data_IF_032438835022
#
_entry.id   IF_032438835022
#
_cell.length_a   1.000
_cell.length_b   1.000
_cell.length_c   1.000
_cell.angle_alpha   90.00
_cell.angle_beta   90.00
_cell.angle_gamma   90.00
#
_symmetry.space_group_name_H-M   'P 1'
#
loop_
_entity.id
_entity.type
_entity.pdbx_description
1 polymer ?
#
# COMPACT_ATOMS: atom_id res chain seq x y z
N UNK A 1 -8.38 24.22 22.96
CA UNK A 1 -7.07 25.34 22.37
C UNK A 1 -6.16 25.29 23.59
N UNK A 2 -5.16 24.02 22.98
CA UNK A 2 -3.71 24.49 23.87
C UNK A 2 -3.11 26.08 24.24
N UNK A 3 -2.78 25.70 25.45
CA UNK A 3 -2.07 26.87 25.75
C UNK A 3 -1.21 26.86 26.78
N UNK A 4 0.03 26.74 26.06
CA UNK A 4 1.32 26.89 27.03
C UNK A 4 1.76 27.81 28.14
N UNK A 5 2.15 27.40 29.34
CA UNK A 5 1.92 28.79 30.03
C UNK A 5 3.00 28.43 31.31
N UNK A 6 4.59 28.68 30.69
CA UNK A 6 5.59 28.03 31.32
C UNK A 6 5.94 29.25 32.30
N UNK A 7 5.47 30.49 32.16
CA UNK A 7 5.53 31.68 33.02
C UNK A 7 4.52 31.80 34.20
N UNK A 8 3.19 31.91 34.00
CA UNK A 8 1.85 31.83 34.83
C UNK A 8 1.17 32.84 34.50
N UNK A 9 1.57 33.25 33.15
CA UNK A 9 0.71 34.94 32.71
C UNK A 9 -0.35 34.79 31.70
N UNK A 10 0.01 33.56 30.92
CA UNK A 10 -0.20 33.50 29.47
C UNK A 10 -2.15 33.02 29.55
N UNK A 11 -2.26 32.18 30.51
CA UNK A 11 -3.71 31.17 30.62
C UNK A 11 -4.62 32.63 30.91
N UNK A 12 -3.63 33.41 32.03
CA UNK A 12 -4.70 34.52 33.01
C UNK A 12 -4.89 35.30 31.60
N UNK A 13 -4.09 35.61 30.79
CA UNK A 13 -4.76 37.03 29.52
C UNK A 13 -5.57 35.72 28.69
N UNK A 14 -5.28 34.65 28.40
CA UNK A 14 -6.22 34.46 27.64
C UNK A 14 -7.92 34.20 27.96
N UNK A 15 -7.79 33.21 29.10
CA UNK A 15 -8.78 33.21 30.12
C UNK A 15 -9.85 34.59 30.22
N UNK A 16 -8.85 35.53 30.33
CA UNK A 16 -9.65 36.82 30.56
C UNK A 16 -10.04 37.49 29.03
N UNK A 17 -9.31 37.25 27.88
CA UNK A 17 -9.56 37.67 26.37
C UNK A 17 -11.13 36.90 26.60
N UNK A 18 -11.49 35.84 26.55
CA UNK A 18 -12.42 35.16 26.78
C UNK A 18 -13.71 34.98 26.69
N UNK A 19 -13.68 34.99 28.49
CA UNK A 19 -14.85 36.54 29.79
C UNK A 19 -14.69 37.89 28.57
N UNK A 20 -13.91 38.08 27.89
CA UNK A 20 -14.41 39.71 27.27
C UNK A 20 -15.18 39.42 26.03
N UNK A 21 -15.04 38.31 25.43
CA UNK A 21 -15.83 38.41 24.08
C UNK A 21 -16.74 37.79 24.40
N UNK A 22 -17.37 37.01 25.90
CA UNK A 22 -18.63 36.62 26.00
C UNK A 22 -18.58 34.78 26.20
N UNK A 23 -17.40 34.59 26.35
CA UNK A 23 -17.41 33.29 26.07
C UNK A 23 -17.77 32.51 27.54
N UNK A 24 -18.00 31.66 27.51
CA UNK A 24 -17.97 30.84 28.92
C UNK A 24 -16.89 29.76 28.72
N UNK A 25 -15.75 29.45 30.03
CA UNK A 25 -15.09 28.12 29.36
C UNK A 25 -14.81 27.20 30.20
N UNK A 26 -14.08 26.42 29.99
CA UNK A 26 -13.22 25.27 31.01
C UNK A 26 -11.88 25.36 31.03
N UNK A 27 -11.19 25.29 31.86
CA UNK A 27 -9.65 25.40 31.63
C UNK A 27 -9.24 23.52 32.28
N UNK A 28 -8.92 22.64 31.49
CA UNK A 28 -8.64 21.52 32.11
C UNK A 28 -6.94 20.71 31.81
N UNK A 29 -6.34 20.52 32.91
CA UNK A 29 -4.84 19.99 32.85
C UNK A 29 -4.96 18.84 32.77
N UNK A 30 -4.24 18.43 31.58
CA UNK A 30 -3.96 16.43 31.73
C UNK A 30 -3.41 15.93 32.77
N UNK A 31 -3.85 14.69 33.58
CA UNK A 31 -3.55 14.24 34.59
C UNK A 31 -1.87 13.75 34.25
N UNK A 32 -1.82 13.13 33.02
CA UNK A 32 -0.65 13.03 32.50
C UNK A 32 0.52 13.98 32.25
N UNK A 33 -0.07 15.48 31.94
CA UNK A 33 0.57 16.75 31.86
C UNK A 33 0.93 17.70 33.11
N UNK A 34 0.66 17.27 34.34
CA UNK A 34 1.05 17.78 35.39
C UNK A 34 1.35 18.83 35.42
N UNK A 35 1.84 19.79 35.68
CA UNK A 35 2.67 20.53 36.14
C UNK A 35 3.82 20.88 34.62
N UNK A 36 3.38 20.56 33.71
CA UNK A 36 3.95 20.61 32.54
C UNK A 36 3.87 22.34 31.56
N UNK A 37 2.70 23.00 32.53
CA UNK A 37 2.41 24.26 31.94
C UNK A 37 1.66 24.27 30.80
N UNK A 38 1.25 22.78 30.32
CA UNK A 38 0.31 22.72 29.02
C UNK A 38 -1.34 22.52 29.81
N UNK A 39 -2.29 23.90 29.48
CA UNK A 39 -3.73 24.01 29.47
C UNK A 39 -4.43 23.46 28.05
N UNK A 40 -5.61 23.02 28.35
CA UNK A 40 -6.83 22.96 27.27
C UNK A 40 -7.31 23.38 28.14
N UNK A 41 -8.12 24.71 26.95
CA UNK A 41 -8.90 25.75 27.46
C UNK A 41 -9.90 25.43 26.51
N UNK A 42 -11.04 24.81 26.75
CA UNK A 42 -12.60 24.65 26.10
C UNK A 42 -13.38 25.68 26.35
N UNK A 43 -13.79 26.61 25.29
CA UNK A 43 -14.52 27.83 25.49
C UNK A 43 -15.77 27.41 24.57
N UNK A 44 -17.01 28.50 24.86
CA UNK A 44 -18.29 28.16 24.60
C UNK A 44 -18.87 29.59 24.60
N UNK A 45 -19.29 30.29 23.86
CA UNK A 45 -20.72 31.49 24.05
C UNK A 45 -21.96 31.16 24.25
N UNK A 46 -22.26 31.95 25.47
CA UNK A 46 -23.62 31.22 25.64
C UNK A 46 -24.42 32.27 25.06
N UNK A 47 -25.65 31.64 24.39
CA UNK A 47 -26.39 31.50 23.70
C UNK A 47 -26.22 31.49 22.26
N UNK A 48 -25.56 30.66 21.74
CA UNK A 48 -25.71 29.27 20.32
C UNK A 48 -26.56 28.17 21.55
N UNK A 49 -27.79 28.12 21.49
CA UNK A 49 -28.46 27.79 21.73
C UNK A 49 -28.71 27.03 20.22
N UNK A 50 -28.48 25.72 20.78
CA UNK A 50 -28.71 24.24 19.55
C UNK A 50 -29.94 24.89 18.54
N UNK A 51 -29.79 24.75 17.65
CA UNK A 51 -30.93 25.49 16.57
C UNK A 51 -32.29 24.63 17.04
N UNK A 52 -33.59 25.10 17.06
CA UNK A 52 -34.95 24.38 17.02
C UNK A 52 -34.78 23.16 15.34
N UNK A 53 -35.43 22.19 15.43
CA UNK A 53 -35.16 21.13 14.61
C UNK A 53 -35.29 22.02 12.98
N UNK A 54 -34.13 22.43 12.27
CA UNK A 54 -33.94 23.42 11.20
C UNK A 54 -34.65 22.83 9.90
N UNK A 55 -35.55 22.69 9.47
CA UNK A 55 -36.25 22.14 8.10
C UNK A 55 -35.20 21.59 7.14
N UNK A 56 -34.91 20.44 7.63
CA UNK A 56 -34.22 19.36 6.60
C UNK A 56 -33.75 19.65 5.15
N UNK A 57 -34.52 20.12 4.49
CA UNK A 57 -34.29 20.92 2.92
C UNK A 57 -33.40 21.97 2.76
N UNK A 58 -33.82 22.96 3.46
CA UNK A 58 -32.75 24.06 3.66
C UNK A 58 -30.96 23.74 4.15
N UNK A 59 -31.02 22.51 5.10
CA UNK A 59 -29.45 21.83 5.09
C UNK A 59 -29.31 21.31 4.96
N UNK A 60 -29.91 20.46 3.42
CA UNK A 60 -29.02 19.67 2.67
C UNK A 60 -28.22 20.39 1.68
N UNK A 61 -29.20 21.33 1.01
CA UNK A 61 -28.13 22.27 0.30
C UNK A 61 -26.83 22.95 0.84
N UNK A 62 -27.32 23.52 1.74
CA UNK A 62 -26.06 24.20 2.88
C UNK A 62 -25.01 23.01 2.73
N UNK A 63 -25.10 21.98 3.29
CA UNK A 63 -23.95 20.82 4.23
C UNK A 63 -23.58 20.56 2.32
N UNK A 64 -24.12 20.09 0.85
CA UNK A 64 -23.51 19.90 0.04
C UNK A 64 -22.87 21.23 -0.53
N UNK A 65 -22.52 22.36 -0.66
CA UNK A 65 -22.18 23.05 -0.30
C UNK A 65 -20.97 23.50 0.08
N UNK A 66 -21.16 22.83 1.29
CA UNK A 66 -19.94 23.03 2.68
C UNK A 66 -19.19 22.24 1.91
N UNK A 67 -19.60 20.71 1.38
CA UNK A 67 -18.70 19.54 0.97
C UNK A 67 -18.26 19.99 -0.13
N UNK A 68 -18.25 20.66 -1.06
CA UNK A 68 -17.91 21.44 -2.72
C UNK A 68 -16.62 22.03 -1.90
N UNK A 69 -16.95 23.05 -0.56
CA UNK A 69 -15.73 23.98 -0.46
C UNK A 69 -14.60 23.37 0.06
N UNK A 70 -15.02 22.47 1.23
CA UNK A 70 -14.23 21.29 1.67
C UNK A 70 -13.20 20.79 0.71
N UNK A 71 -13.69 20.11 -0.57
CA UNK A 71 -13.51 20.08 -1.66
C UNK A 71 -12.19 20.32 -2.14
N UNK A 72 -12.17 21.63 -2.97
CA UNK A 72 -11.74 22.58 -3.13
C UNK A 72 -10.55 23.00 -2.59
N UNK A 73 -11.14 23.35 -0.89
CA UNK A 73 -9.96 23.47 -0.11
C UNK A 73 -8.61 22.90 0.23
N UNK A 74 -9.33 21.39 0.16
CA UNK A 74 -8.32 20.15 0.30
C UNK A 74 -7.59 19.96 -1.04
N UNK A 75 -7.95 20.06 -2.28
CA UNK A 75 -7.48 20.36 -3.34
C UNK A 75 -6.56 21.62 -3.27
N UNK A 76 -6.46 22.67 -3.01
CA UNK A 76 -5.84 23.64 -3.23
C UNK A 76 -4.75 23.23 -2.11
N UNK A 77 -4.85 22.98 -0.87
CA UNK A 77 -3.67 22.49 0.41
C UNK A 77 -2.75 21.58 0.12
N UNK A 78 -3.47 20.57 -1.18
CA UNK A 78 -2.89 19.43 -1.33
C UNK A 78 -1.65 20.05 -2.75
N UNK A 79 -2.27 20.66 -3.58
CA UNK A 79 -1.45 21.36 -4.52
C UNK A 79 -0.30 22.18 -3.92
N UNK A 80 -0.44 22.78 -2.78
CA UNK A 80 0.23 23.56 -2.28
C UNK A 80 1.52 23.03 -1.57
N UNK A 81 1.27 21.96 -0.94
CA UNK A 81 2.73 21.08 -0.08
C UNK A 81 2.75 19.75 -0.45
N UNK A 82 4.23 19.45 -0.27
CA UNK A 82 4.53 18.50 -0.15
C UNK A 82 4.73 16.91 0.62
N UNK A 83 3.73 17.56 1.99
CA UNK A 83 3.70 16.73 2.70
C UNK A 83 2.46 15.78 2.09
N UNK A 84 2.07 14.45 2.88
CA UNK A 84 0.57 13.85 2.49
C UNK A 84 0.10 14.45 3.42
N UNK A 85 -1.54 14.23 3.09
CA UNK A 85 -2.29 14.74 4.42
C UNK A 85 -3.54 13.50 4.63
N UNK A 86 -3.66 13.34 5.13
CA UNK A 86 -4.66 12.39 6.18
C UNK A 86 -6.02 12.66 6.80
N UNK A 87 -7.05 12.39 5.68
CA UNK A 87 -8.58 13.46 5.99
C UNK A 87 -9.04 12.06 6.95
N UNK A 88 -9.68 12.47 8.15
CA UNK A 88 -10.51 10.85 9.31
C UNK A 88 -11.58 12.17 8.76
N UNK A 89 -12.68 11.06 7.92
CA UNK A 89 -13.81 11.02 8.06
C UNK A 89 -14.75 10.52 9.58
N UNK A 90 -15.25 11.13 10.37
CA UNK A 90 -16.02 10.34 11.20
C UNK A 90 -17.43 10.31 11.48
N UNK A 91 -17.91 8.95 12.34
CA UNK A 91 -19.67 9.01 12.17
C UNK A 91 -20.12 10.28 12.70
N UNK A 92 -21.53 10.26 11.62
CA UNK A 92 -22.03 11.56 12.44
C UNK A 92 -23.22 10.30 13.79
N UNK A 93 -22.81 11.15 14.69
CA UNK A 93 -23.65 10.57 16.04
C UNK A 93 -25.11 10.85 16.49
N UNK A 94 -25.87 9.70 16.84
CA UNK A 94 -27.40 9.99 16.92
C UNK A 94 -28.28 10.55 15.85
N UNK A 95 -28.10 9.79 14.55
CA UNK A 95 -29.11 10.08 13.55
C UNK A 95 -29.97 8.68 13.47
N UNK A 96 -31.20 9.04 12.29
CA UNK A 96 -32.15 8.27 12.00
C UNK A 96 -31.47 7.48 10.58
N UNK A 97 -31.84 6.26 10.33
CA UNK A 97 -31.33 5.47 9.43
C UNK A 97 -31.59 6.60 8.05
N UNK A 98 -32.33 7.10 7.73
CA UNK A 98 -32.67 8.09 6.54
C UNK A 98 -31.45 8.63 6.02
N UNK A 99 -31.35 9.30 7.58
CA UNK A 99 -30.40 10.37 7.31
C UNK A 99 -28.51 9.88 7.00
N UNK A 100 -28.30 8.77 7.51
CA UNK A 100 -27.06 7.81 7.42
C UNK A 100 -26.73 7.87 6.40
N UNK A 101 -27.90 7.83 4.73
CA UNK A 101 -27.50 7.59 3.62
C UNK A 101 -27.37 9.01 2.51
N UNK A 102 -28.30 10.03 3.32
CA UNK A 102 -27.54 11.05 2.54
C UNK A 102 -25.90 12.10 2.82
N UNK A 103 -25.47 11.28 4.07
CA UNK A 103 -24.48 11.50 4.77
C UNK A 103 -23.07 10.59 3.86
N UNK A 104 -23.62 9.21 3.95
CA UNK A 104 -22.67 8.54 3.00
C UNK A 104 -22.69 8.64 2.11
N UNK A 105 -23.50 9.71 1.03
CA UNK A 105 -23.62 9.81 -0.50
C UNK A 105 -22.67 11.44 -0.26
N UNK A 106 -22.68 12.15 0.22
CA UNK A 106 -22.04 13.22 0.49
C UNK A 106 -20.65 12.98 0.98
N UNK A 107 -20.32 11.88 1.40
CA UNK A 107 -18.20 11.40 1.68
C UNK A 107 -18.03 10.33 0.49
N UNK A 108 -18.77 9.74 -0.03
CA UNK A 108 -18.60 9.40 -1.79
C UNK A 108 -18.47 10.04 -2.47
N UNK A 109 -19.33 11.49 -2.68
CA UNK A 109 -18.70 12.91 -3.26
C UNK A 109 -17.64 13.16 -3.60
N UNK A 110 -17.15 13.46 -1.74
CA UNK A 110 -16.06 14.04 -1.99
C UNK A 110 -14.70 13.23 -2.35
N UNK A 111 -14.96 12.21 -1.65
CA UNK A 111 -13.48 11.17 -1.89
C UNK A 111 -13.68 10.78 -3.69
N UNK A 112 -14.55 10.31 -4.33
CA UNK A 112 -14.97 10.89 -5.85
C UNK A 112 -14.26 11.75 -6.44
N UNK A 113 -14.59 12.98 -6.43
CA UNK A 113 -14.13 14.51 -6.34
C UNK A 113 -12.49 14.76 -6.39
N UNK A 114 -11.92 14.29 -5.09
CA UNK A 114 -10.13 13.79 -5.07
C UNK A 114 -9.60 12.86 -5.08
N UNK A 115 -10.47 12.04 -5.78
CA UNK A 115 -9.88 10.68 -6.59
C UNK A 115 -8.66 10.95 -7.46
N UNK A 116 -7.42 10.40 -6.95
CA UNK A 116 -6.30 10.00 -7.87
C UNK A 116 -5.19 11.34 -7.46
N UNK A 117 -5.53 12.29 -6.65
CA UNK A 117 -4.44 13.35 -5.93
C UNK A 117 -4.08 12.15 -4.52
N UNK A 118 -2.66 11.56 -5.23
CA UNK A 118 -1.70 10.93 -4.76
C UNK A 118 -1.23 11.10 -2.94
N UNK A 119 -1.06 12.24 -2.37
CA UNK A 119 -0.76 12.37 -1.52
C UNK A 119 -1.93 12.99 -0.87
N UNK A 120 -3.41 12.69 -0.86
CA UNK A 120 -4.31 12.67 0.05
C UNK A 120 -4.91 11.06 -0.20
N UNK A 121 -4.85 10.88 1.52
CA UNK A 121 -5.43 9.49 1.80
C UNK A 121 -6.76 9.89 2.65
N UNK A 122 -7.50 8.81 2.75
CA UNK A 122 -8.67 8.95 3.63
C UNK A 122 -8.99 7.66 4.58
N UNK A 123 -9.27 8.36 5.80
CA UNK A 123 -10.20 7.15 6.81
C UNK A 123 -11.20 7.51 7.10
N UNK A 124 -12.32 6.07 6.42
CA UNK A 124 -13.41 6.89 6.70
C UNK A 124 -13.83 5.91 8.07
N UNK A 125 -15.16 6.26 8.43
CA UNK A 125 -16.30 5.58 9.87
C UNK A 125 -16.21 3.89 8.58
N UNK A 126 -16.79 3.85 8.00
CA UNK A 126 -17.01 2.93 7.67
C UNK A 126 -15.22 1.48 7.35
N UNK A 127 -14.27 1.88 7.34
CA UNK A 127 -13.17 1.98 7.25
C UNK A 127 -12.82 1.52 8.58
N UNK A 128 -12.88 2.49 9.57
CA UNK A 128 -12.16 2.38 10.74
C UNK A 128 -13.36 0.88 11.73
N UNK A 129 -14.90 1.33 11.06
CA UNK A 129 -15.59 0.00 11.54
C UNK A 129 -15.27 -1.42 11.44
N UNK A 130 -14.97 -1.67 10.44
CA UNK A 130 -14.42 -2.71 9.76
C UNK A 130 -13.53 -3.23 10.60
N UNK A 131 -12.42 -2.43 10.74
CA UNK A 131 -11.69 -2.54 11.62
C UNK A 131 -11.28 -3.06 13.22
N UNK A 132 -11.67 -1.91 13.21
CA UNK A 132 -11.99 -1.48 15.16
C UNK A 132 -13.60 -1.12 15.65
N UNK A 133 -14.52 -1.97 15.37
CA UNK A 133 -15.28 -1.77 15.56
C UNK A 133 -15.92 -1.10 16.95
N UNK A 134 -16.87 -0.49 17.20
CA UNK A 134 -17.54 0.42 18.12
C UNK A 134 -18.76 0.41 18.36
N UNK A 135 -19.63 -0.55 18.77
CA UNK A 135 -21.36 -0.57 18.83
C UNK A 135 -21.41 0.96 19.40
N UNK A 136 -20.93 1.81 20.66
CA UNK A 136 -21.48 3.23 21.40
C UNK A 136 -20.61 4.24 21.25
N UNK A 137 -20.16 4.76 19.79
CA UNK A 137 -19.38 5.61 19.51
C UNK A 137 -19.97 7.27 19.91
N UNK A 138 -20.96 6.92 20.20
CA UNK A 138 -21.65 8.09 20.44
C UNK A 138 -21.65 8.78 22.05
N UNK A 139 -21.29 10.17 22.29
CA UNK A 139 -20.82 10.47 24.06
C UNK A 139 -21.87 11.76 23.82
N UNK A 140 -23.44 12.11 23.99
CA UNK A 140 -23.91 13.07 23.53
C UNK A 140 -24.31 14.14 25.05
N UNK A 141 -23.28 14.03 25.99
CA UNK A 141 -23.41 14.55 27.14
C UNK A 141 -21.36 14.53 27.45
N UNK A 142 -20.54 14.37 26.50
CA UNK A 142 -19.60 13.95 26.42
C UNK A 142 -18.57 15.46 27.06
N UNK A 143 -17.86 15.63 28.06
CA UNK A 143 -17.07 16.99 28.32
C UNK A 143 -16.85 17.79 27.22
N UNK A 144 -16.91 19.17 26.71
CA UNK A 144 -16.37 19.65 25.99
C UNK A 144 -17.35 19.48 24.64
N UNK A 145 -18.54 19.10 24.30
CA UNK A 145 -19.31 19.01 23.42
C UNK A 145 -18.17 18.00 22.42
N UNK A 146 -17.44 17.48 22.97
CA UNK A 146 -17.01 15.87 22.16
C UNK A 146 -17.72 14.76 21.76
N UNK A 147 -18.64 14.86 20.69
CA UNK A 147 -19.09 13.81 20.47
C UNK A 147 -19.56 12.30 20.37
N UNK A 148 -18.24 11.74 20.78
CA UNK A 148 -17.27 10.50 20.75
C UNK A 148 -17.81 9.78 22.52
N UNK A 149 -17.24 8.25 22.47
CA UNK A 149 -16.65 7.89 23.58
C UNK A 149 -15.29 7.50 23.30
N UNK A 150 -14.36 7.55 24.51
CA UNK A 150 -13.29 6.97 24.92
C UNK A 150 -13.31 6.17 23.92
N UNK A 151 -13.14 4.73 23.69
CA UNK A 151 -13.59 3.94 23.20
C UNK A 151 -13.68 3.80 21.31
N UNK A 152 -14.46 4.79 21.31
CA UNK A 152 -13.98 5.42 19.89
C UNK A 152 -12.94 6.24 19.47
N UNK A 153 -12.61 7.07 20.69
CA UNK A 153 -10.94 7.72 20.39
C UNK A 153 -10.03 7.16 20.20
N UNK A 154 -10.04 5.57 21.33
CA UNK A 154 -8.64 4.33 21.08
C UNK A 154 -9.01 3.98 19.87
N UNK A 155 -9.84 3.63 19.19
CA UNK A 155 -10.24 3.04 17.88
C UNK A 155 -9.82 3.84 16.84
N UNK A 156 -9.84 5.34 16.71
CA UNK A 156 -9.76 6.32 16.16
C UNK A 156 -8.42 6.71 15.95
N UNK A 157 -8.21 7.04 17.16
CA UNK A 157 -6.19 7.28 17.21
C UNK A 157 -5.69 6.04 16.61
N UNK A 158 -5.95 4.79 16.86
CA UNK A 158 -5.53 3.50 16.27
C UNK A 158 -5.69 3.01 15.06
N UNK A 159 -6.09 3.86 14.23
CA UNK A 159 -6.97 3.78 12.94
C UNK A 159 -6.09 5.14 12.21
N UNK A 160 -5.70 5.92 13.00
CA UNK A 160 -4.68 7.25 12.07
C UNK A 160 -3.26 6.94 12.24
N UNK A 161 -3.35 6.31 13.45
CA UNK A 161 -1.27 5.50 13.59
C UNK A 161 -1.35 4.51 12.48
N UNK A 162 -2.22 3.27 12.64
CA UNK A 162 -1.99 2.42 11.61
C UNK A 162 -2.15 3.11 10.07
N UNK A 163 -2.74 4.15 9.28
CA UNK A 163 -2.58 4.42 8.26
C UNK A 163 -1.81 5.58 7.64
N UNK A 164 -0.67 6.61 8.80
CA UNK A 164 0.06 7.15 9.29
C UNK A 164 1.46 5.71 8.92
N UNK A 165 1.51 4.78 9.29
CA UNK A 165 2.55 3.99 9.57
C UNK A 165 2.51 3.32 7.78
N UNK A 166 1.58 3.05 7.19
CA UNK A 166 1.04 2.58 5.37
C UNK A 166 1.72 3.61 4.82
N UNK A 167 1.43 5.25 5.08
CA UNK A 167 1.96 5.70 4.51
C UNK A 167 3.15 6.38 4.15
N UNK A 168 4.23 5.60 5.46
CA UNK A 168 5.85 6.29 5.69
C UNK A 168 6.78 5.43 5.93
N UNK A 169 6.01 4.66 6.12
CA UNK A 169 6.30 2.75 5.99
C UNK A 169 7.17 2.64 4.24
N UNK A 170 8.44 1.98 4.46
CA UNK A 170 8.86 0.72 3.37
C UNK A 170 7.97 -0.22 3.39
N UNK A 171 6.85 -0.31 2.39
CA UNK A 171 5.97 -1.33 1.97
C UNK A 171 7.10 -3.13 1.99
N UNK A 172 6.44 -4.00 2.78
CA UNK A 172 6.58 -5.28 2.74
C UNK A 172 6.71 -5.80 1.04
N UNK A 173 7.08 -6.88 0.55
CA UNK A 173 6.91 -7.23 -0.63
C UNK A 173 7.11 -8.76 -1.54
N UNK A 174 7.19 -9.41 0.00
CA UNK A 174 7.37 -11.08 -0.89
C UNK A 174 6.64 -11.24 0.78
N UNK A 175 5.82 -12.50 0.50
CA UNK A 175 4.97 -13.02 1.59
C UNK A 175 5.56 -14.68 1.73
N UNK A 176 6.52 -14.94 2.10
CA UNK A 176 6.57 -16.02 2.40
C UNK A 176 6.05 -17.32 3.33
N UNK A 177 5.83 -18.43 2.76
CA UNK A 177 5.02 -19.52 4.07
C UNK A 177 5.48 -20.84 3.51
N UNK A 178 5.10 -21.00 4.86
CA UNK A 178 5.48 -22.45 5.24
C UNK A 178 4.12 -23.36 4.95
N UNK A 179 4.36 -24.89 4.62
CA UNK A 179 2.75 -25.57 4.12
C UNK A 179 2.39 -26.55 5.22
N UNK A 180 2.85 -27.43 5.64
CA UNK A 180 2.28 -28.23 6.36
C UNK A 180 2.03 -27.51 7.78
N UNK A 181 0.75 -27.66 8.74
CA UNK A 181 -0.14 -27.30 9.85
C UNK A 181 -0.49 -25.59 9.64
N UNK A 182 0.65 -24.93 8.15
CA UNK A 182 0.21 -23.85 8.04
C UNK A 182 -0.70 -23.03 7.07
N UNK A 183 -0.44 -23.64 5.58
CA UNK A 183 -1.69 -23.86 4.24
C UNK A 183 -2.90 -24.92 4.52
N UNK A 184 -2.41 -25.83 5.34
CA UNK A 184 -3.30 -26.89 5.31
C UNK A 184 -2.91 -27.16 6.85
N UNK A 185 -4.03 -28.28 7.48
CA UNK A 185 -3.78 -29.72 8.69
C UNK A 185 -3.12 -30.61 8.07
N UNK A 186 -1.92 -31.01 8.91
CA UNK A 186 -1.68 -32.95 8.71
C UNK A 186 -0.35 -32.18 7.74
N UNK A 187 0.45 -33.47 7.92
CA UNK A 187 1.61 -33.20 6.96
C UNK A 187 1.53 -34.33 5.81
N UNK A 188 2.22 -33.68 4.67
CA UNK A 188 1.52 -34.33 3.46
C UNK A 188 2.57 -35.17 2.76
N UNK A 189 3.50 -35.52 3.09
CA UNK A 189 4.49 -36.32 3.12
C UNK A 189 4.02 -37.60 4.04
N UNK A 190 3.26 -37.36 5.22
CA UNK A 190 2.66 -38.88 6.08
C UNK A 190 1.41 -39.20 5.51
N UNK A 191 0.18 -37.62 5.36
CA UNK A 191 -1.16 -37.99 5.02
C UNK A 191 -1.29 -38.12 3.82
N UNK A 192 -0.66 -37.61 2.92
CA UNK A 192 -0.78 -37.74 1.46
C UNK A 192 -1.57 -36.32 1.11
N UNK A 193 -1.67 -36.48 0.01
CA UNK A 193 -2.24 -35.22 -1.03
C UNK A 193 -3.75 -35.44 -0.09
N UNK A 194 -4.43 -36.09 -0.67
CA UNK A 194 -6.00 -36.21 0.39
C UNK A 194 -5.92 -36.51 1.77
N UNK A 195 -5.00 -36.94 2.44
CA UNK A 195 -5.35 -36.69 3.59
C UNK A 195 -5.47 -35.42 4.49
N UNK A 196 -4.60 -34.22 4.24
CA UNK A 196 -4.46 -33.36 4.48
C UNK A 196 -6.04 -32.20 4.62
N UNK A 197 -6.44 -31.28 5.31
CA UNK A 197 -7.26 -31.03 5.95
C UNK A 197 -7.26 -29.31 5.05
N UNK A 198 -8.06 -28.66 4.19
CA UNK A 198 -7.89 -27.50 4.51
C UNK A 198 -9.40 -26.69 5.23
N UNK A 199 -9.45 -26.81 6.09
CA UNK A 199 -10.55 -25.63 7.73
C UNK A 199 -10.91 -24.12 6.59
N UNK A 200 -11.57 -24.26 7.78
CA UNK A 200 -12.38 -22.82 7.39
C UNK A 200 -11.76 -21.98 7.65
N UNK A 201 -10.10 -21.82 8.55
CA UNK A 201 -9.17 -21.16 9.00
C UNK A 201 -7.99 -20.66 8.11
N UNK A 202 -7.45 -22.18 7.26
CA UNK A 202 -6.55 -21.91 6.23
C UNK A 202 -7.38 -21.33 4.88
N UNK A 203 -8.36 -21.53 4.80
CA UNK A 203 -9.28 -21.03 3.49
C UNK A 203 -9.12 -19.63 3.98
N UNK A 204 -9.38 -18.89 4.51
CA UNK A 204 -9.30 -18.07 5.17
C UNK A 204 -7.80 -16.86 5.29
N UNK A 205 -6.82 -17.66 5.21
CA UNK A 205 -5.33 -17.48 4.98
C UNK A 205 -5.22 -16.91 4.10
N UNK A 206 -5.46 -18.36 2.91
CA UNK A 206 -5.30 -18.42 1.85
C UNK A 206 -5.68 -17.44 0.93
N UNK A 207 -7.29 -17.22 1.33
CA UNK A 207 -7.56 -15.95 0.22
C UNK A 207 -7.00 -14.64 0.78
N UNK A 208 -6.99 -14.43 2.03
CA UNK A 208 -6.22 -13.60 2.68
C UNK A 208 -4.60 -12.84 1.34
N UNK A 209 -4.02 -14.31 1.77
CA UNK A 209 -2.73 -14.47 0.79
C UNK A 209 -3.00 -14.21 -0.40
N UNK A 210 -4.23 -14.16 -1.33
CA UNK A 210 -4.67 -13.91 -2.62
C UNK A 210 -5.20 -12.50 -2.83
N UNK A 211 -5.75 -12.03 -1.75
CA UNK A 211 -5.62 -10.80 -1.88
C UNK A 211 -4.38 -9.74 -1.70
N UNK A 212 -3.75 -10.56 -0.93
CA UNK A 212 -2.31 -9.52 -0.57
C UNK A 212 -1.70 -9.46 -2.08
N UNK A 213 -1.93 -11.15 -2.85
CA UNK A 213 -1.38 -11.36 -4.16
C UNK A 213 -1.64 -10.17 -5.00
N UNK A 214 -3.03 -10.00 -5.20
CA UNK A 214 -3.67 -9.28 -5.93
C UNK A 214 -3.70 -7.89 -5.88
N UNK A 215 -3.02 -7.35 -4.56
CA UNK A 215 -2.70 -6.36 -4.01
C UNK A 215 -0.94 -6.10 -4.59
N UNK A 216 -0.04 -7.09 -5.19
CA UNK A 216 1.09 -7.23 -5.96
C UNK A 216 2.25 -7.50 -4.99
N UNK A 217 1.47 -8.39 -3.43
CA UNK A 217 2.73 -8.93 -3.02
C UNK A 217 3.39 -10.13 -3.51
N UNK A 218 4.00 -10.33 -3.96
CA UNK A 218 4.87 -12.09 -4.56
C UNK A 218 4.82 -12.85 -3.57
N UNK A 219 3.90 -14.21 -3.89
CA UNK A 219 4.00 -15.14 -2.76
C UNK A 219 5.24 -16.10 -2.91
N UNK A 220 5.66 -16.84 -2.15
CA UNK A 220 6.87 -17.77 -2.04
C UNK A 220 6.53 -18.78 -0.75
N UNK A 221 6.81 -19.82 -1.12
CA UNK A 221 6.68 -20.71 -0.46
C UNK A 221 8.08 -21.40 0.32
N UNK A 222 8.24 -21.36 1.58
CA UNK A 222 9.65 -22.24 2.38
C UNK A 222 8.84 -22.91 3.28
N UNK A 223 9.40 -24.39 2.80
CA UNK A 223 8.72 -25.73 3.82
C UNK A 223 9.37 -26.27 3.31
N UNK A 224 9.88 -27.47 4.60
CA UNK A 224 10.29 -28.67 4.75
C UNK A 224 9.79 -29.59 4.23
N UNK A 225 9.80 -29.90 3.04
CA UNK A 225 8.79 -31.54 2.64
C UNK A 225 9.83 -31.74 0.93
N UNK A 226 8.91 -32.48 0.68
CA UNK A 226 9.27 -33.15 -0.66
C UNK A 226 8.51 -32.55 -1.30
N UNK A 227 9.04 -31.77 -2.94
CA UNK A 227 8.55 -30.39 -4.07
C UNK A 227 7.27 -31.97 -4.64
N UNK A 228 6.85 -32.64 -4.69
CA UNK A 228 6.48 -33.58 -5.28
C UNK A 228 4.90 -33.85 -4.36
N UNK A 229 5.15 -34.03 -3.29
CA UNK A 229 4.00 -34.11 -2.01
C UNK A 229 3.38 -32.69 -1.74
N UNK A 230 3.99 -31.51 -1.97
CA UNK A 230 3.33 -30.29 -1.69
C UNK A 230 2.56 -29.96 -2.85
N UNK A 231 3.16 -30.47 -4.37
CA UNK A 231 2.20 -29.83 -5.37
C UNK A 231 1.24 -30.86 -5.60
N UNK A 232 1.43 -32.43 -4.97
CA UNK A 232 0.32 -33.19 -5.38
C UNK A 232 -0.85 -32.65 -4.34
N UNK A 233 -0.17 -31.94 -3.43
CA UNK A 233 -1.50 -31.20 -2.15
C UNK A 233 -2.32 -30.11 -3.23
N UNK A 234 -1.35 -29.41 -3.88
CA UNK A 234 -1.81 -28.17 -5.14
C UNK A 234 -2.91 -28.46 -6.06
N UNK A 235 -2.42 -29.71 -6.35
CA UNK A 235 -3.14 -30.67 -8.13
C UNK A 235 -4.30 -31.44 -7.41
N UNK A 236 -4.60 -31.99 -6.56
CA UNK A 236 -6.15 -32.24 -6.04
C UNK A 236 -6.64 -31.60 -5.43
N UNK A 237 -6.21 -30.20 -4.47
CA UNK A 237 -7.75 -29.77 -3.78
C UNK A 237 -7.56 -28.10 -4.88
N UNK A 238 -8.91 -28.88 -5.93
CA UNK A 238 -9.17 -27.47 -6.64
C UNK A 238 -9.85 -26.57 -5.85
N UNK A 239 -9.93 -26.35 -4.61
CA UNK A 239 -11.10 -25.56 -4.47
C UNK A 239 -10.08 -25.03 -3.29
N UNK A 240 -9.03 -25.26 -3.14
CA UNK A 240 -7.60 -24.07 -2.32
C UNK A 240 -7.81 -23.18 -3.28
N UNK A 241 -7.66 -21.55 -2.47
CA UNK A 241 -7.93 -20.56 -2.78
C UNK A 241 -6.02 -19.96 -3.33
N UNK A 242 -5.31 -20.42 -2.44
CA UNK A 242 -3.96 -20.21 -3.13
C UNK A 242 -3.59 -21.60 -3.73
N UNK A 243 -3.40 -21.39 -4.95
CA UNK A 243 -3.42 -21.90 -6.46
C UNK A 243 -1.98 -21.49 -6.51
N UNK A 244 -1.09 -22.50 -7.72
CA UNK A 244 0.24 -22.72 -7.77
C UNK A 244 0.36 -21.27 -9.23
N UNK A 245 -0.46 -20.95 -9.30
CA UNK A 245 0.23 -19.79 -10.41
C UNK A 245 0.10 -18.69 -9.77
N UNK A 246 -0.89 -18.44 -8.45
CA UNK A 246 -0.44 -17.10 -7.49
C UNK A 246 1.50 -17.37 -7.00
N UNK A 247 1.94 -18.25 -7.26
CA UNK A 247 3.57 -18.16 -6.62
C UNK A 247 4.71 -18.06 -7.58
N UNK A 248 5.35 -17.31 -7.11
CA UNK A 248 6.52 -16.62 -7.57
C UNK A 248 7.80 -17.44 -7.70
N UNK A 249 8.23 -18.05 -6.25
CA UNK A 249 8.79 -19.26 -6.08
C UNK A 249 8.76 -20.05 -5.15
N UNK A 250 9.94 -20.57 -4.93
CA UNK A 250 9.90 -21.84 -3.54
C UNK A 250 10.59 -22.17 -3.59
N UNK A 251 11.25 -22.65 -2.04
CA UNK A 251 12.02 -23.71 -1.42
C UNK A 251 11.48 -24.70 -0.94
N UNK A 252 11.20 -25.83 -1.26
CA UNK A 252 10.57 -26.98 -0.70
C UNK A 252 11.93 -28.19 -0.76
N UNK A 253 12.39 -27.90 0.51
CA UNK A 253 13.63 -29.17 0.89
C UNK A 253 13.80 -28.91 2.01
N UNK A 254 14.60 -29.54 2.93
CA UNK A 254 15.31 -29.78 4.14
C UNK A 254 16.35 -28.59 4.65
N UNK A 255 16.65 -27.83 3.76
CA UNK A 255 17.21 -26.90 4.02
C UNK A 255 16.95 -26.01 5.52
N UNK A 256 17.80 -25.25 6.14
CA UNK A 256 17.23 -24.26 7.34
C UNK A 256 16.20 -23.28 6.92
N UNK A 257 15.29 -22.90 7.33
CA UNK A 257 14.29 -21.80 6.46
C UNK A 257 15.19 -20.23 6.68
N UNK A 258 16.10 -19.89 7.17
CA UNK A 258 16.79 -18.88 7.06
C UNK A 258 17.61 -18.57 6.02
N UNK A 259 18.36 -19.85 5.45
CA UNK A 259 19.31 -20.11 4.23
C UNK A 259 18.45 -20.28 3.27
N UNK A 260 16.72 -20.54 3.33
CA UNK A 260 16.46 -20.76 1.46
C UNK A 260 15.05 -19.06 1.74
N UNK A 261 15.17 -18.24 2.69
CA UNK A 261 14.71 -17.14 2.84
C UNK A 261 16.36 -15.89 1.75
N UNK A 262 17.19 -16.34 2.33
CA UNK A 262 18.18 -15.83 1.80
C UNK A 262 18.55 -15.95 0.28
N UNK A 263 18.10 -17.40 -0.20
CA UNK A 263 18.25 -17.78 -1.58
C UNK A 263 17.18 -17.44 -1.98
N UNK A 264 15.92 -16.89 -1.60
CA UNK A 264 14.82 -16.49 -2.55
C UNK A 264 14.73 -14.80 -2.76
N UNK A 265 15.44 -14.14 -1.75
CA UNK A 265 15.90 -12.94 -1.45
C UNK A 265 16.87 -12.26 -3.01
N UNK A 266 18.37 -13.55 -2.98
CA UNK A 266 18.85 -13.25 -3.93
C UNK A 266 18.16 -13.95 -5.18
N UNK A 267 17.08 -14.68 -5.26
CA UNK A 267 16.93 -14.96 -7.03
C UNK A 267 15.87 -13.77 -7.10
N UNK A 268 14.75 -13.47 -5.92
CA UNK A 268 14.00 -11.89 -6.46
C UNK A 268 14.67 -10.47 -6.61
N UNK A 269 16.21 -10.97 -6.22
CA UNK A 269 16.77 -9.61 -5.73
C UNK A 269 15.98 -8.37 -5.28
N UNK A 270 15.72 -9.07 -3.93
CA UNK A 270 14.66 -7.95 -2.78
C UNK A 270 15.71 -8.18 -2.09
N UNK A 271 15.73 -7.19 -0.73
CA UNK A 271 15.96 -6.62 0.52
C UNK A 271 15.00 -7.85 1.25
N UNK A 272 16.06 -8.47 2.21
CA UNK A 272 15.48 -9.35 3.21
C UNK A 272 14.09 -8.62 4.70
N UNK A 273 14.62 -7.39 4.22
CA UNK A 273 13.71 -6.06 5.02
C UNK A 273 12.25 -6.14 4.30
N UNK A 274 12.59 -6.59 2.89
CA UNK A 274 11.21 -6.32 2.39
C UNK A 274 10.25 -7.77 2.53
N UNK A 275 10.60 -9.04 3.15
CA UNK A 275 10.00 -10.33 3.24
C UNK A 275 9.52 -10.25 4.40
N UNK A 276 8.06 -10.63 4.47
CA UNK A 276 7.21 -11.12 5.41
C UNK A 276 7.18 -12.57 5.49
N UNK A 277 7.89 -14.05 6.81
CA UNK A 277 7.65 -15.45 6.97
C UNK A 277 6.69 -15.87 7.32
N UNK A 278 5.63 -16.68 7.13
CA UNK A 278 4.45 -17.06 8.03
C UNK A 278 4.72 -18.74 8.50
N UNK A 279 4.56 -19.08 9.05
CA UNK A 279 4.89 -20.38 9.96
C UNK A 279 3.74 -20.72 11.16
N UNK A 280 3.71 -21.62 11.37
CA UNK A 280 2.82 -21.91 12.62
C UNK A 280 3.99 -22.66 13.86
N UNK A 281 5.14 -23.21 13.18
CA UNK A 281 6.27 -23.93 14.61
C UNK A 281 7.48 -22.96 14.83
N UNK A 282 6.58 -22.51 16.36
CA UNK A 282 7.98 -21.51 16.77
C UNK A 282 9.16 -21.85 16.90
N UNK A 283 9.34 -22.98 16.45
CA UNK A 283 11.01 -23.36 16.34
C UNK A 283 11.54 -22.74 15.44
N UNK A 284 11.31 -23.11 14.32
CA UNK A 284 11.51 -22.27 12.89
C UNK A 284 11.11 -21.22 12.56
N UNK A 285 10.15 -20.63 13.44
CA UNK A 285 9.88 -19.16 13.81
C UNK A 285 10.70 -18.81 14.15
N UNK A 286 11.49 -18.87 14.96
CA UNK A 286 12.92 -18.79 15.87
C UNK A 286 14.54 -18.60 15.18
N UNK A 287 14.35 -19.49 14.83
CA UNK A 287 15.13 -19.89 13.82
C UNK A 287 15.26 -18.95 12.58
N UNK A 288 14.27 -18.72 11.82
CA UNK A 288 14.19 -17.11 10.98
C UNK A 288 14.86 -15.64 11.74
N UNK A 289 14.05 -15.83 12.87
CA UNK A 289 14.79 -14.54 13.58
C UNK A 289 15.95 -14.00 14.09
N UNK A 290 16.90 -15.46 14.50
CA UNK A 290 18.26 -15.04 15.11
C UNK A 290 18.60 -15.50 13.53
N UNK A 291 18.11 -16.13 12.58
CA UNK A 291 19.49 -15.66 11.26
C UNK A 291 19.12 -15.05 10.97
N UNK A 292 18.10 -14.31 10.42
CA UNK A 292 17.38 -13.25 8.94
C UNK A 292 16.43 -11.97 9.58
N UNK A 293 17.05 -11.45 11.05
CA UNK A 293 16.19 -10.31 12.15
C UNK A 293 15.96 -9.35 11.17
N UNK A 294 16.01 -9.25 9.87
CA UNK A 294 15.39 -8.37 8.75
C UNK A 294 14.23 -8.80 8.22
N UNK A 295 13.95 -10.06 8.38
CA UNK A 295 12.40 -10.56 8.19
C UNK A 295 11.52 -10.23 9.12
N UNK A 296 10.28 -9.97 8.82
CA UNK A 296 9.14 -9.82 9.43
C UNK A 296 8.67 -11.25 9.71
N UNK A 297 8.82 -12.09 10.66
CA UNK A 297 8.65 -13.47 10.70
C UNK A 297 7.32 -13.45 12.09
N UNK A 298 6.04 -13.99 11.59
CA UNK A 298 4.55 -13.87 11.84
C UNK A 298 4.69 -15.78 12.59
N UNK A 299 4.37 -15.78 13.62
CA UNK A 299 3.90 -17.00 14.27
C UNK A 299 2.56 -16.95 14.11
N UNK A 300 1.57 -18.12 13.73
CA UNK A 300 0.56 -18.57 13.21
C UNK A 300 0.56 -18.45 15.08
N UNK A 301 -1.28 -17.55 15.36
CA UNK A 301 -1.42 -18.40 17.46
C UNK A 301 -2.07 -20.13 16.36
N UNK A 302 -1.46 -20.54 18.43
CA UNK A 302 -1.87 -22.09 18.02
C UNK A 302 -3.78 -22.39 18.07
N UNK A 303 -4.53 -21.45 17.98
CA UNK A 303 -5.60 -21.80 18.21
C UNK A 303 -5.73 -21.10 16.55
N UNK A 304 -6.49 -22.03 15.81
CA UNK A 304 -6.53 -21.60 14.48
C UNK A 304 -7.68 -20.89 14.04
N UNK A 305 -8.63 -21.15 14.91
CA UNK A 305 -9.91 -20.11 14.73
C UNK A 305 -9.44 -18.29 14.81
N UNK A 306 -8.05 -18.40 15.86
CA UNK A 306 -7.19 -16.78 15.62
C UNK A 306 -7.13 -16.28 14.34
N UNK A 307 -6.17 -16.89 13.39
CA UNK A 307 -5.61 -16.88 12.34
C UNK A 307 -6.68 -15.67 11.56
N UNK A 308 -7.60 -15.21 11.17
CA UNK A 308 -7.99 -14.69 10.28
C UNK A 308 -8.07 -13.41 11.51
N UNK A 309 -8.27 -13.22 12.48
CA UNK A 309 -7.92 -11.98 13.29
C UNK A 309 -6.78 -11.33 13.51
N UNK A 310 -5.91 -12.72 13.37
CA UNK A 310 -4.66 -12.26 13.87
C UNK A 310 -4.26 -11.37 12.70
N UNK A 311 -4.48 -12.19 11.56
CA UNK A 311 -3.80 -11.17 9.99
C UNK A 311 -4.21 -9.79 9.96
N UNK A 312 -5.98 -9.84 10.28
CA UNK A 312 -6.75 -7.84 10.06
C UNK A 312 -5.69 -6.96 10.84
N UNK A 313 -5.29 -7.86 12.13
CA UNK A 313 -4.79 -7.05 12.78
C UNK A 313 -2.99 -6.91 12.77
N UNK A 314 -2.14 -7.51 11.38
CA UNK A 314 -1.10 -7.00 11.26
C UNK A 314 -1.20 -5.97 9.71
N UNK A 315 -0.22 -4.84 10.78
CA UNK A 315 -0.07 -3.81 10.05
C UNK A 315 1.14 -3.64 8.81
N UNK A 316 1.65 -4.77 9.04
CA UNK A 316 2.98 -4.71 7.83
C UNK A 316 1.96 -5.31 6.02
N UNK A 317 0.95 -5.78 6.28
CA UNK A 317 -0.07 -5.92 5.38
C UNK A 317 -0.68 -5.06 4.65
N UNK A 318 -1.04 -3.53 5.26
CA UNK A 318 -1.56 -2.84 5.03
C UNK A 318 -0.86 -1.89 3.71
N UNK A 319 -1.74 -1.24 2.82
CA UNK A 319 -1.40 -0.53 1.44
C UNK A 319 -2.27 0.67 1.66
N UNK A 320 -1.53 1.98 0.90
CA UNK A 320 -2.33 3.05 0.89
C UNK A 320 -2.94 2.77 -0.57
N UNK A 321 -1.96 2.46 -1.34
CA UNK A 321 -2.76 2.34 -3.05
C UNK A 321 -1.83 1.19 -3.84
N UNK A 322 -3.23 0.45 -4.34
CA UNK A 322 -2.66 -0.66 -5.32
C UNK A 322 -2.76 -0.40 -6.64
N UNK A 323 -1.46 0.14 -7.08
CA UNK A 323 -1.69 0.55 -8.40
C UNK A 323 -1.64 -0.48 -9.58
N UNK A 324 -2.18 -0.28 -10.89
CA UNK A 324 -2.32 -1.41 -12.00
C UNK A 324 -0.07 -1.96 -12.19
N UNK A 325 0.61 -1.86 -11.79
CA UNK A 325 1.58 -1.98 -12.20
C UNK A 325 2.22 -3.07 -10.85
N UNK A 326 1.46 -3.57 -9.48
CA UNK A 326 1.23 -4.01 -9.00
C UNK A 326 0.89 -5.09 -8.68
N UNK A 327 -0.12 -5.48 -9.44
CA UNK A 327 -1.20 -6.32 -10.08
C UNK A 327 -0.29 -6.70 -10.91
N UNK A 328 0.50 -6.15 -11.77
CA UNK A 328 1.40 -7.18 -12.78
C UNK A 328 2.50 -7.54 -12.33
N UNK A 329 2.97 -7.41 -11.34
CA UNK A 329 4.20 -7.88 -10.51
C UNK A 329 4.38 -8.60 -10.66
N UNK A 330 3.54 -9.89 -9.80
CA UNK A 330 3.84 -11.25 -9.88
C UNK A 330 3.90 -12.22 -11.20
N UNK A 331 3.32 -11.52 -11.93
CA UNK A 331 4.16 -11.84 -13.83
C UNK A 331 4.67 -11.91 -13.96
N UNK A 332 5.64 -10.60 -14.02
CA UNK A 332 6.77 -10.02 -14.05
C UNK A 332 7.90 -10.76 -13.19
N UNK A 333 7.75 -11.45 -12.46
CA UNK A 333 8.53 -11.54 -11.33
C UNK A 333 9.04 -13.72 -11.95
N UNK A 334 7.80 -13.85 -11.79
CA UNK A 334 7.57 -15.28 -12.58
C UNK A 334 8.43 -15.59 -13.78
N UNK A 335 8.36 -14.77 -14.65
CA UNK A 335 8.66 -14.35 -16.18
C UNK A 335 10.12 -14.31 -15.99
N UNK A 336 10.92 -13.29 -14.79
CA UNK A 336 12.04 -12.69 -14.66
C UNK A 336 12.71 -14.38 -14.23
N UNK A 337 11.94 -15.13 -13.06
CA UNK A 337 13.18 -16.27 -12.53
C UNK A 337 12.79 -17.18 -13.50
N UNK A 338 11.82 -17.45 -14.34
CA UNK A 338 11.66 -18.23 -15.83
C UNK A 338 13.33 -18.41 -16.83
N UNK A 339 12.89 -16.36 -17.17
CA UNK A 339 14.76 -16.49 -17.48
C UNK A 339 15.46 -16.41 -16.87
N UNK A 340 15.85 -16.69 -15.97
CA UNK A 340 17.14 -16.93 -15.29
C UNK A 340 17.31 -18.75 -14.67
N UNK A 341 16.70 -19.00 -14.45
CA UNK A 341 16.45 -20.64 -14.51
C UNK A 341 17.06 -21.28 -16.41
N UNK A 342 16.08 -20.22 -17.73
CA UNK A 342 16.54 -21.13 -18.33
C UNK A 342 18.28 -20.70 -18.99
N UNK A 343 18.66 -19.19 -18.02
CA UNK A 343 20.02 -18.79 -18.49
C UNK A 343 20.72 -19.63 -18.06
N UNK A 344 20.65 -20.01 -16.80
CA UNK A 344 21.53 -20.82 -15.52
C UNK A 344 21.64 -22.56 -16.51
N UNK A 345 20.52 -22.88 -17.37
CA UNK A 345 20.57 -24.30 -18.35
C UNK A 345 21.01 -23.93 -19.63
N UNK A 346 21.13 -22.95 -19.95
CA UNK A 346 22.22 -22.37 -21.26
C UNK A 346 22.94 -22.65 -21.32
N UNK A 347 24.00 -23.41 -22.04
CA UNK A 347 25.09 -23.57 -22.27
C UNK A 347 26.42 -22.88 -22.36
N UNK A 348 25.91 -22.14 -23.29
CA UNK A 348 26.40 -20.23 -23.78
C UNK A 348 25.19 -19.25 -23.32
N UNK A 349 26.18 -18.24 -23.57
CA UNK A 349 25.01 -16.89 -23.80
C UNK A 349 24.98 -16.51 -25.15
N UNK A 350 25.22 -17.35 -26.15
CA UNK A 350 24.61 -17.30 -27.43
C UNK A 350 23.70 -18.26 -27.58
N UNK A 351 23.27 -19.16 -26.50
CA UNK A 351 22.33 -20.38 -27.21
C UNK A 351 20.81 -19.18 -26.58
N UNK A 352 21.79 -19.23 -25.03
CA UNK A 352 20.88 -18.24 -24.39
C UNK A 352 19.69 -17.11 -24.65
N UNK A 353 20.53 -16.45 -25.78
CA UNK A 353 19.90 -15.23 -26.56
C UNK A 353 19.25 -15.83 -27.65
N UNK A 354 19.68 -16.69 -28.27
CA UNK A 354 18.68 -17.60 -29.44
C UNK A 354 17.61 -18.08 -28.85
N UNK A 355 17.77 -18.62 -27.91
CA UNK A 355 16.38 -19.29 -27.07
C UNK A 355 15.23 -18.41 -26.36
N UNK A 356 15.65 -17.01 -26.03
CA UNK A 356 15.44 -16.50 -25.68
C UNK A 356 13.93 -15.49 -26.42
N UNK A 357 14.55 -15.68 -28.00
CA UNK A 357 13.23 -15.39 -28.71
C UNK A 357 13.02 -13.92 -28.84
N UNK A 358 14.16 -13.01 -28.61
CA UNK A 358 13.87 -11.11 -28.37
C UNK A 358 13.15 -10.69 -29.33
N UNK A 359 12.08 -10.29 -29.66
CA UNK A 359 11.30 -9.47 -30.98
C UNK A 359 11.53 -7.82 -29.81
N UNK A 360 12.13 -6.92 -30.63
CA UNK A 360 12.13 -5.72 -30.67
C UNK A 360 11.31 -4.98 -31.69
N UNK A 361 10.35 -4.01 -30.97
CA UNK A 361 9.65 -3.63 -31.78
C UNK A 361 10.31 -1.39 -31.57
N UNK A 362 10.47 -1.13 -32.85
CA UNK A 362 11.10 0.58 -32.80
C UNK A 362 9.76 1.11 -33.62
N UNK A 363 9.13 2.22 -33.04
CA UNK A 363 8.06 2.58 -33.41
C UNK A 363 7.76 4.62 -33.08
N UNK A 364 7.17 4.98 -33.85
CA UNK A 364 7.54 6.58 -33.35
C UNK A 364 6.48 6.42 -32.04
N UNK A 365 6.79 7.52 -31.40
CA UNK A 365 6.22 7.91 -29.96
C UNK A 365 4.69 8.09 -30.12
N UNK A 366 3.74 7.55 -29.54
CA UNK A 366 2.75 8.08 -29.33
C UNK A 366 2.10 8.72 -28.21
N UNK A 367 1.38 9.38 -28.12
CA UNK A 367 0.76 10.42 -27.29
C UNK A 367 0.80 9.71 -25.92
N UNK A 368 0.07 9.03 -25.79
CA UNK A 368 -0.51 8.33 -24.44
C UNK A 368 0.79 7.60 -23.53
N UNK A 369 2.10 7.74 -24.36
CA UNK A 369 3.44 6.79 -23.95
C UNK A 369 4.43 7.78 -23.07
N UNK A 370 3.79 9.00 -23.57
CA UNK A 370 4.67 10.20 -22.71
C UNK A 370 4.89 10.35 -20.91
N UNK A 371 3.60 10.00 -20.60
CA UNK A 371 4.14 9.98 -18.92
C UNK A 371 5.36 8.62 -18.57
N UNK A 372 5.17 7.49 -19.33
CA UNK A 372 5.96 6.25 -19.62
C UNK A 372 7.42 6.88 -19.84
N UNK A 373 7.21 7.80 -20.81
CA UNK A 373 8.84 7.98 -21.30
C UNK A 373 9.62 8.81 -20.75
N UNK A 374 8.71 10.17 -19.48
CA UNK A 374 9.01 10.92 -18.96
C UNK A 374 9.72 9.91 -17.73
N UNK A 375 9.29 9.22 -17.31
CA UNK A 375 9.53 8.40 -16.15
C UNK A 375 10.68 7.55 -16.21
N UNK A 376 11.17 7.16 -17.76
CA UNK A 376 12.24 6.61 -18.02
C UNK A 376 13.86 7.35 -18.03
N UNK A 377 13.26 8.61 -18.39
CA UNK A 377 14.41 9.58 -18.14
C UNK A 377 14.95 9.79 -16.79
N UNK A 378 13.50 9.55 -15.85
CA UNK A 378 13.94 9.87 -14.53
C UNK A 378 14.45 8.26 -13.47
N UNK A 379 14.47 7.64 -14.20
CA UNK A 379 15.05 5.62 -13.44
C UNK A 379 15.87 5.13 -14.13
N UNK A 380 16.33 5.54 -15.07
CA UNK A 380 16.98 5.29 -16.00
C UNK A 380 18.50 5.41 -15.55
N UNK A 381 19.44 5.10 -15.29
CA UNK A 381 20.80 5.33 -14.68
C UNK A 381 21.83 5.21 -15.53
N UNK A 382 21.89 3.27 -15.66
CA UNK A 382 22.83 2.46 -16.10
C UNK A 382 23.25 2.65 -17.75
N UNK A 383 21.91 2.82 -18.47
CA UNK A 383 22.33 3.13 -20.22
C UNK A 383 21.23 4.56 -20.89
N UNK A 384 22.24 5.74 -20.23
CA UNK A 384 21.55 6.56 -20.74
C UNK A 384 22.73 7.96 -20.75
N UNK A 385 22.64 7.91 -22.75
CA UNK A 385 23.92 8.26 -22.79
C UNK A 385 24.05 10.26 -22.62
N UNK A 386 22.79 10.41 -22.42
CA UNK A 386 22.94 12.18 -21.65
C UNK A 386 22.93 11.94 -20.31
N UNK A 387 22.40 11.55 -19.96
CA UNK A 387 21.51 11.44 -18.39
C UNK A 387 20.55 12.85 -17.73
N UNK A 388 20.04 13.17 -19.18
CA UNK A 388 19.14 14.11 -18.96
C UNK A 388 17.84 14.14 -18.57
N UNK A 389 17.09 14.35 -17.63
CA UNK A 389 16.13 14.07 -17.05
C UNK A 389 15.03 14.81 -17.36
N UNK A 390 13.49 14.45 -18.02
CA UNK A 390 12.58 15.40 -18.39
C UNK A 390 11.47 14.76 -18.17
N UNK A 391 10.60 16.06 -17.87
CA UNK A 391 9.16 16.12 -17.27
C UNK A 391 8.35 15.77 -19.13
N UNK A 392 6.90 15.15 -18.89
CA UNK A 392 6.07 15.22 -20.02
C UNK A 392 5.88 16.44 -20.80
N UNK A 393 6.34 17.96 -19.80
CA UNK A 393 6.16 18.55 -20.50
C UNK A 393 7.40 19.25 -21.72
N UNK A 394 8.04 18.79 -21.06
CA UNK A 394 9.80 18.95 -22.05
C UNK A 394 9.98 18.32 -23.06
N UNK A 395 9.38 16.90 -22.71
CA UNK A 395 9.53 15.84 -24.07
C UNK A 395 8.05 16.47 -24.56
N UNK A 396 7.07 16.55 -24.27
CA UNK A 396 6.10 16.78 -25.43
C UNK A 396 6.42 18.21 -25.98
N UNK A 397 7.66 19.39 -25.86
CA UNK A 397 7.88 20.91 -26.25
C UNK A 397 9.00 20.05 -27.58
N UNK A 398 9.99 19.42 -26.84
CA UNK A 398 10.95 18.79 -28.01
C UNK A 398 10.69 17.80 -29.30
N UNK A 399 9.49 17.05 -29.12
CA UNK A 399 8.47 16.55 -29.81
C UNK A 399 7.38 17.49 -30.85
N UNK A 400 7.16 18.57 -30.22
CA UNK A 400 6.62 20.05 -30.85
C UNK A 400 7.95 20.80 -32.02
N UNK A 401 8.99 20.85 -31.48
CA UNK A 401 10.16 21.31 -31.92
C UNK A 401 10.07 20.79 -33.02
N UNK A 402 10.40 21.64 -34.51
CA UNK A 402 10.94 21.18 -35.57
C UNK A 402 12.41 20.90 -35.76
N UNK A 403 11.90 19.32 -36.17
CA UNK A 403 13.69 18.63 -36.49
C UNK A 403 14.13 17.38 -35.64
N UNK A 404 13.21 17.40 -34.37
CA UNK A 404 13.06 16.24 -33.68
C UNK A 404 12.34 15.09 -33.86
N UNK A 405 12.65 13.81 -34.10
CA UNK A 405 12.27 12.55 -33.97
C UNK A 405 12.40 11.85 -32.66
N UNK A 406 11.06 11.52 -31.75
CA UNK A 406 11.17 10.73 -31.05
C UNK A 406 10.62 9.07 -31.54
N UNK A 407 11.58 7.97 -31.04
CA UNK A 407 11.29 6.66 -31.19
C UNK A 407 11.26 6.00 -29.83
N UNK A 408 10.56 5.28 -29.61
CA UNK A 408 10.66 4.44 -28.59
C UNK A 408 10.48 2.62 -28.72
N UNK A 409 11.31 2.27 -27.75
CA UNK A 409 11.76 0.87 -28.01
C UNK A 409 10.72 0.22 -27.00
N UNK A 410 10.22 -0.69 -27.43
CA UNK A 410 9.05 -2.11 -26.37
C UNK A 410 10.13 -3.31 -27.18
N UNK A 411 10.33 -4.38 -25.63
CA UNK A 411 10.96 -5.43 -26.33
C UNK A 411 10.27 -6.55 -25.67
N UNK A 412 9.90 -7.56 -26.37
CA UNK A 412 9.38 -8.94 -25.78
C UNK A 412 10.51 -10.15 -25.81
N UNK A 413 10.11 -10.79 -25.27
CA UNK A 413 10.56 -12.71 -25.36
C UNK A 413 9.68 -13.53 -25.10
N UNK A 414 10.34 -14.79 -25.31
CA UNK A 414 9.12 -15.89 -24.97
C UNK A 414 8.08 -15.81 -23.69
N UNK A 415 9.28 -15.17 -22.83
CA UNK A 415 8.36 -15.42 -21.24
C UNK A 415 7.54 -14.37 -20.90
N UNK A 416 7.87 -13.21 -21.78
CA UNK A 416 7.18 -11.89 -21.45
C UNK A 416 7.55 -10.74 -21.96
N UNK A 417 6.69 -9.54 -22.11
CA UNK A 417 6.56 -8.73 -21.94
C UNK A 417 7.61 -7.59 -21.22
N UNK A 418 8.82 -7.15 -21.99
CA UNK A 418 9.45 -6.18 -20.98
C UNK A 418 8.80 -4.61 -21.11
N UNK A 419 8.00 -4.45 -22.04
CA UNK A 419 7.14 -3.19 -22.84
C UNK A 419 8.16 -2.19 -22.88
N UNK A 420 7.36 -0.78 -22.72
CA UNK A 420 8.41 0.60 -23.30
C UNK A 420 9.68 0.36 -22.24
N UNK A 421 10.82 0.04 -22.84
CA UNK A 421 12.20 0.32 -22.05
C UNK A 421 13.40 1.25 -22.91
N UNK A 422 12.86 1.90 -23.93
CA UNK A 422 13.56 2.36 -24.89
C UNK A 422 13.21 4.14 -25.12
N UNK A 423 14.27 5.06 -25.23
CA UNK A 423 13.88 6.06 -25.92
C UNK A 423 15.08 6.80 -27.06
N UNK A 424 14.97 7.36 -28.18
CA UNK A 424 15.60 7.84 -28.94
C UNK A 424 15.04 9.29 -29.32
N UNK A 425 15.71 10.03 -28.75
CA UNK A 425 15.50 11.44 -29.28
C UNK A 425 16.24 11.95 -30.20
N UNK A 426 16.53 11.92 -31.56
CA UNK A 426 17.06 12.58 -32.68
C UNK A 426 16.75 13.58 -33.73
N UNK A 427 18.01 14.43 -33.96
CA UNK A 427 17.83 15.00 -35.62
C UNK A 427 18.51 14.55 -36.55
N UNK A 428 17.97 14.47 -37.66
CA UNK A 428 18.71 14.13 -38.66
C UNK A 428 19.01 15.17 -39.62
N UNK A 429 20.45 15.11 -39.53
CA UNK A 429 21.33 16.16 -40.23
C UNK A 429 22.08 15.22 -41.91
N UNK A 430 22.26 16.34 -42.47
CA UNK A 430 22.94 15.76 -43.73
C UNK A 430 23.64 14.53 -43.78
N UNK A 431 24.68 14.57 -43.03
CA UNK A 431 25.74 13.24 -43.19
C UNK A 431 25.48 12.35 -41.85
N UNK A 432 24.81 12.54 -40.32
CA UNK A 432 24.98 12.42 -39.41
C UNK A 432 23.55 12.38 -38.74
N UNK A 433 23.07 11.57 -37.45
CA UNK A 433 21.98 11.54 -36.50
C UNK A 433 22.60 12.26 -35.44
N UNK A 434 22.24 13.27 -34.76
CA UNK A 434 22.39 14.07 -33.77
C UNK A 434 21.71 13.37 -32.51
N UNK A 435 21.76 12.59 -32.13
CA UNK A 435 21.04 12.31 -30.59
C UNK A 435 21.16 13.67 -29.56
N UNK A 436 19.75 14.25 -29.64
CA UNK A 436 19.61 14.42 -28.22
C UNK A 436 19.46 13.41 -26.84
N UNK A 437 19.08 12.56 -27.10
CA UNK A 437 18.75 11.23 -26.22
C UNK A 437 18.42 10.18 -26.37
N UNK A 438 19.45 8.53 -26.04
CA UNK A 438 19.73 7.84 -26.28
C UNK A 438 19.49 7.00 -24.69
N UNK A 439 18.25 6.42 -24.21
CA UNK A 439 18.12 5.64 -23.09
C UNK A 439 17.75 4.54 -23.36
N UNK A 440 18.33 3.34 -22.54
CA UNK A 440 17.40 1.90 -22.49
C UNK A 440 17.66 1.53 -20.86
N UNK A 441 16.44 1.32 -20.46
CA UNK A 441 16.18 0.77 -19.28
C UNK A 441 16.52 -0.18 -18.97
N UNK A 442 17.44 -0.86 -17.57
CA UNK A 442 18.09 -1.49 -17.25
C UNK A 442 17.21 -2.85 -17.18
N UNK A 443 15.82 -3.19 -17.27
CA UNK A 443 15.58 -4.58 -17.44
C UNK A 443 16.04 -5.54 -18.31
N UNK A 444 16.83 -5.01 -19.71
CA UNK A 444 17.48 -5.45 -20.40
C UNK A 444 19.27 -5.28 -20.19
N UNK A 445 19.88 -4.56 -19.59
CA UNK A 445 21.13 -4.58 -19.48
C UNK A 445 21.66 -5.72 -18.51
N UNK A 446 22.81 -6.37 -19.24
CA UNK A 446 23.17 -7.60 -19.06
C UNK A 446 22.34 -8.91 -19.35
N UNK A 447 21.26 -8.83 -19.76
CA UNK A 447 20.72 -10.06 -20.50
C UNK A 447 20.92 -9.86 -22.14
N UNK A 448 21.83 -9.68 -22.51
CA UNK A 448 21.72 -9.40 -24.32
C UNK A 448 22.60 -8.22 -24.68
#
# INVERSE_FOLDING_TARGET
MEVHDQGGNTLGCVTQLLKDKGFEFVVEEETLLEGSGLYNIYATRPGQQSSPPRTLSKNETQMEQNVRELGEALKTAVERSTTPHLVCLCPTPNRKDGELSFYRRLEEQLISELKGISSLHWLTASELATTYPVADYAAPDGNGHIPYTRTFFAALGTGIVRKLQAIISNPYKVIVLDCDHTLWKGVCGEDGATGVEIDQSRQALQAFIVRQQQAGKLICLCSKNNEEDVFAVFNHHDQMPLQRHHLVSWRINWQPKSQNLKALATELNLGLDSFIFIDDNPVECMEVRANCPQVLTLQLPPEDDHIPSFLQHIWAFDQVQVTQADQQRTKLYQQNVQRQRFQEKSLTFKDFLAGLQLDVDISPMKPHQLPRVAQLTQRTNQFNLTTIRRSEAEIQQLCNAKGLEARVVQVKDRFGDYGLVGLLLFETQSDAIASDSFLLSCRLLGRG
#
